data_IF_665800786869
#
_entry.id   IF_665800786869
#
_cell.length_a   1.000
_cell.length_b   1.000
_cell.length_c   1.000
_cell.angle_alpha   90.00
_cell.angle_beta   90.00
_cell.angle_gamma   90.00
#
_symmetry.space_group_name_H-M   'P 1'
#
loop_
_entity.id
_entity.type
_entity.pdbx_description
1 polymer ?
#
# COMPACT_ATOMS: atom_id res chain seq x y z
N UNK A 1 8.11 5.47 7.95
CA UNK A 1 7.18 5.38 9.25
C UNK A 1 6.73 6.38 10.36
N UNK A 2 6.43 7.29 9.75
CA UNK A 2 5.89 8.71 9.75
C UNK A 2 4.97 8.61 10.69
N UNK A 3 3.42 7.35 9.97
CA UNK A 3 2.58 7.44 10.88
C UNK A 3 2.58 6.28 12.11
N UNK A 4 3.34 5.18 11.74
CA UNK A 4 3.36 3.98 12.67
C UNK A 4 4.17 4.29 14.05
N UNK A 5 4.07 4.10 15.11
CA UNK A 5 5.23 4.16 16.26
C UNK A 5 5.78 2.88 16.61
N UNK A 6 5.30 1.66 16.03
CA UNK A 6 6.19 -0.06 16.57
C UNK A 6 5.06 -0.58 15.51
N UNK A 7 5.83 -1.48 15.48
CA UNK A 7 5.30 -2.95 14.24
C UNK A 7 6.12 -2.85 12.95
N UNK A 8 5.66 -4.22 12.46
CA UNK A 8 6.00 -4.53 11.39
C UNK A 8 5.35 -3.86 10.09
N UNK A 9 5.66 -3.01 8.97
CA UNK A 9 5.67 -2.80 8.20
C UNK A 9 5.03 -3.15 6.92
N UNK A 10 6.16 -4.31 6.59
CA UNK A 10 6.29 -4.40 5.41
C UNK A 10 7.52 -6.02 5.49
N UNK A 11 7.17 -7.24 4.79
CA UNK A 11 7.94 -8.27 5.32
C UNK A 11 8.28 -8.52 3.34
N UNK A 12 9.73 -9.14 2.78
CA UNK A 12 10.00 -9.34 1.64
C UNK A 12 10.73 -11.13 1.92
N UNK A 13 9.49 -12.12 1.25
CA UNK A 13 10.23 -13.25 0.99
C UNK A 13 10.46 -14.08 -0.48
N UNK A 14 11.54 -14.11 -0.52
CA UNK A 14 12.15 -15.03 -1.42
C UNK A 14 11.97 -16.40 -1.88
N UNK A 15 13.07 -17.24 -3.08
CA UNK A 15 12.23 -18.46 -2.83
C UNK A 15 13.01 -19.43 -1.82
N UNK A 16 13.91 -18.69 -0.76
CA UNK A 16 14.66 -19.40 0.42
C UNK A 16 14.15 -18.52 1.39
N UNK A 17 13.82 -19.39 2.23
CA UNK A 17 13.00 -18.57 3.87
C UNK A 17 14.69 -17.89 4.43
N UNK A 18 15.87 -18.34 4.29
CA UNK A 18 16.45 -17.40 4.59
C UNK A 18 16.89 -15.69 3.94
N UNK A 19 15.84 -15.57 2.55
CA UNK A 19 15.75 -14.35 2.04
C UNK A 19 14.68 -13.51 2.39
N UNK A 20 14.20 -13.83 3.72
CA UNK A 20 12.99 -13.31 4.09
C UNK A 20 13.76 -11.84 5.24
N UNK A 21 12.92 -10.53 4.37
CA UNK A 21 13.78 -9.46 5.47
C UNK A 21 11.96 -9.00 6.00
N UNK A 22 12.80 -8.30 6.84
CA UNK A 22 11.07 -7.94 7.70
C UNK A 22 11.62 -6.52 8.15
N UNK A 23 11.07 -4.93 7.83
CA UNK A 23 11.18 -3.95 8.32
C UNK A 23 9.99 -3.43 8.83
N UNK A 24 10.58 -2.78 10.20
CA UNK A 24 9.97 -2.34 11.26
C UNK A 24 10.00 -0.82 11.34
N UNK A 25 8.24 0.09 11.84
CA UNK A 25 8.54 1.20 12.09
C UNK A 25 9.66 1.99 13.38
N UNK A 26 9.63 2.82 13.76
CA UNK A 26 10.50 3.35 14.57
C UNK A 26 9.78 4.73 15.51
N UNK A 27 9.89 4.81 16.72
CA UNK A 27 9.09 5.58 17.48
C UNK A 27 9.19 6.83 17.00
N UNK A 28 7.88 6.97 17.06
CA UNK A 28 7.56 8.73 16.67
C UNK A 28 6.69 8.28 15.59
N UNK A 29 5.36 8.63 16.10
CA UNK A 29 4.22 8.95 15.30
C UNK A 29 3.93 10.26 15.02
N UNK A 30 4.62 10.79 13.98
CA UNK A 30 4.71 12.32 13.62
C UNK A 30 3.28 13.15 13.32
N UNK A 31 1.98 12.20 13.61
CA UNK A 31 0.66 12.85 13.45
C UNK A 31 -0.28 13.04 14.90
N UNK A 32 0.49 12.41 15.86
CA UNK A 32 0.18 12.05 17.03
C UNK A 32 -0.59 11.38 17.74
N UNK A 33 -1.33 10.03 16.91
CA UNK A 33 -2.42 9.55 17.38
C UNK A 33 -3.89 10.51 16.14
N UNK A 34 -3.15 11.20 15.40
CA UNK A 34 -4.84 11.90 14.42
C UNK A 34 -5.56 10.90 13.64
N UNK A 35 -6.69 11.17 13.93
CA UNK A 35 -7.29 10.08 12.69
C UNK A 35 -6.89 10.17 11.21
N UNK A 36 -6.65 8.94 10.58
CA UNK A 36 -6.24 8.79 8.88
C UNK A 36 -7.06 7.77 8.17
N UNK A 37 -7.61 8.78 7.33
CA UNK A 37 -8.21 8.13 6.57
C UNK A 37 -7.26 7.89 5.01
N UNK A 38 -7.09 6.61 4.33
CA UNK A 38 -5.99 6.37 3.05
C UNK A 38 -7.13 5.85 1.69
N UNK A 39 -7.34 7.09 1.11
CA UNK A 39 -8.03 6.87 -0.57
C UNK A 39 -6.87 5.96 -1.25
N UNK A 40 -7.52 4.75 -2.19
CA UNK A 40 -7.06 4.13 -3.15
C UNK A 40 -8.03 4.28 -3.95
N UNK A 41 -7.27 3.67 -5.15
CA UNK A 41 -7.74 2.92 -6.16
C UNK A 41 -7.35 1.80 -7.55
N UNK A 42 -7.51 1.22 -8.22
CA UNK A 42 -6.55 0.67 -9.10
C UNK A 42 -5.16 1.29 -9.65
N UNK A 43 -4.89 2.81 -9.52
CA UNK A 43 -3.89 3.34 -10.01
C UNK A 43 -2.77 3.39 -9.07
N UNK A 44 -2.94 2.99 -7.62
CA UNK A 44 -2.34 2.96 -6.24
C UNK A 44 -1.52 1.40 -6.50
N UNK A 45 -0.22 1.96 -6.03
CA UNK A 45 0.82 0.51 -6.91
C UNK A 45 2.19 0.50 -5.97
N UNK A 46 2.78 -0.43 -5.69
CA UNK A 46 4.11 -0.89 -4.67
C UNK A 46 3.98 -0.16 -3.55
N UNK A 47 4.62 1.04 -3.50
CA UNK A 47 5.29 1.99 -1.93
C UNK A 47 3.86 2.11 -1.39
N UNK A 48 3.13 2.38 -1.97
CA UNK A 48 1.77 3.09 -2.00
C UNK A 48 0.63 2.31 -0.94
N UNK A 49 0.94 0.67 -1.68
CA UNK A 49 0.16 -0.25 -1.22
C UNK A 49 0.63 -1.06 0.32
N UNK A 50 2.13 -0.66 -0.09
CA UNK A 50 2.92 -0.77 1.39
C UNK A 50 2.13 -0.32 2.61
N UNK A 51 2.26 0.86 2.45
CA UNK A 51 1.88 1.97 3.22
C UNK A 51 0.17 1.71 3.77
N UNK A 52 -0.68 1.59 2.82
CA UNK A 52 -2.10 1.56 3.17
C UNK A 52 -2.53 0.42 3.47
N UNK A 53 -1.22 -1.00 3.51
CA UNK A 53 -1.72 -2.02 3.47
C UNK A 53 -0.90 -1.92 4.99
N UNK A 54 -0.36 -1.57 5.55
CA UNK A 54 0.44 -1.66 6.88
C UNK A 54 -0.17 -0.71 7.90
N UNK A 55 -1.03 0.69 7.39
CA UNK A 55 -1.76 1.50 8.14
C UNK A 55 -2.57 0.71 8.63
N UNK A 56 -3.56 -0.17 7.37
CA UNK A 56 -5.07 -0.73 7.75
C UNK A 56 -4.54 -1.96 8.54
N UNK A 57 -3.81 -3.01 8.48
CA UNK A 57 -3.41 -4.46 9.22
C UNK A 57 -3.11 -3.42 10.79
N UNK A 58 -2.21 -2.43 11.18
CA UNK A 58 -2.38 -2.06 12.63
C UNK A 58 -3.69 -1.05 12.80
N UNK A 59 -4.87 -1.37 12.45
CA UNK A 59 -5.78 -0.24 12.08
C UNK A 59 -5.57 1.21 12.54
N UNK A 60 -4.40 1.43 12.38
CA UNK A 60 -4.16 2.97 11.84
C UNK A 60 -4.90 3.90 11.48
N UNK A 61 -5.46 3.27 10.26
CA UNK A 61 -6.33 4.11 9.14
C UNK A 61 -7.19 3.24 8.76
N UNK A 62 -8.36 4.23 8.25
CA UNK A 62 -9.34 3.15 7.48
C UNK A 62 -9.38 3.57 6.00
N UNK A 63 -8.94 2.58 5.20
CA UNK A 63 -8.64 2.15 3.51
C UNK A 63 -10.19 2.12 3.15
N UNK A 64 -10.08 3.67 2.13
CA UNK A 64 -11.14 3.81 1.51
C UNK A 64 -11.15 3.84 0.03
N UNK A 65 -12.15 3.78 -1.01
CA UNK A 65 -11.78 3.88 -2.45
C UNK A 65 -12.27 2.12 -3.26
N UNK A 66 -11.55 2.04 -3.76
CA UNK A 66 -11.13 0.85 -4.97
C UNK A 66 -10.04 -0.27 -4.46
N UNK A 67 -10.27 -1.61 -4.68
CA UNK A 67 -9.17 -2.05 -5.27
C UNK A 67 -7.93 -1.62 -5.55
N UNK A 68 -6.36 -1.79 -4.89
CA UNK A 68 -4.99 -1.51 -5.77
C UNK A 68 -4.34 -2.40 -6.86
N UNK A 69 -3.79 -1.77 -7.37
CA UNK A 69 -2.95 -2.52 -8.37
C UNK A 69 -2.69 -4.06 -8.16
N UNK A 70 -1.86 -4.06 -6.98
CA UNK A 70 -1.11 -5.87 -6.67
C UNK A 70 0.20 -5.82 -7.72
N UNK A 71 0.94 -4.33 -7.23
CA UNK A 71 2.53 -4.70 -7.99
C UNK A 71 3.09 -4.57 -6.76
N UNK A 72 3.29 -6.09 -6.03
CA UNK A 72 4.16 -6.57 -4.59
C UNK A 72 5.21 -7.24 -5.08
N UNK A 73 5.53 -7.33 -6.23
CA UNK A 73 7.16 -7.71 -6.56
C UNK A 73 8.58 -7.13 -6.60
N UNK A 74 9.18 -7.60 -5.81
CA UNK A 74 10.81 -7.18 -6.28
C UNK A 74 11.84 -7.10 -7.42
N UNK A 75 11.68 -6.73 -8.17
CA UNK A 75 12.60 -7.11 -8.98
C UNK A 75 14.55 -6.59 -9.35
N UNK A 76 15.03 -7.61 -9.79
CA UNK A 76 16.84 -7.21 -9.73
C UNK A 76 17.07 -6.63 -11.42
N UNK A 77 18.02 -6.33 -11.81
CA UNK A 77 18.61 -6.00 -12.97
C UNK A 77 20.29 -6.69 -12.99
N UNK A 78 20.11 -8.04 -13.51
CA UNK A 78 21.56 -8.50 -13.51
C UNK A 78 22.25 -8.35 -14.87
N UNK A 79 23.32 -7.67 -14.72
CA UNK A 79 23.60 -7.34 -15.96
C UNK A 79 24.42 -8.68 -16.15
N UNK A 80 24.34 -8.59 -17.91
CA UNK A 80 25.27 -10.05 -18.82
C UNK A 80 26.11 -9.46 -19.56
N UNK A 81 27.11 -10.64 -20.07
CA UNK A 81 28.37 -10.60 -20.16
C UNK A 81 28.30 -9.76 -21.19
N UNK A 82 27.21 -9.89 -22.61
CA UNK A 82 27.72 -8.91 -23.47
C UNK A 82 26.44 -7.45 -23.70
N UNK A 83 26.34 -6.74 -22.64
CA UNK A 83 26.29 -5.43 -21.79
C UNK A 83 24.96 -5.47 -22.14
N UNK A 84 23.92 -6.61 -22.18
CA UNK A 84 22.14 -6.71 -22.14
C UNK A 84 22.31 -6.56 -20.19
N UNK A 85 20.98 -6.60 -20.05
CA UNK A 85 20.53 -6.55 -18.62
C UNK A 85 18.91 -7.93 -18.66
N UNK A 86 19.37 -8.30 -17.74
CA UNK A 86 17.82 -9.33 -17.05
C UNK A 86 17.74 -8.72 -15.97
N UNK A 87 16.00 -8.72 -16.56
CA UNK A 87 14.96 -8.57 -15.40
C UNK A 87 14.26 -9.23 -15.12
N UNK A 88 14.77 -9.49 -13.42
CA UNK A 88 14.09 -11.08 -12.29
C UNK A 88 13.51 -10.76 -11.24
N UNK A 89 12.21 -11.11 -11.17
CA UNK A 89 11.44 -11.30 -9.97
C UNK A 89 12.41 -12.46 -9.18
N UNK A 90 12.86 -11.68 -7.84
CA UNK A 90 13.43 -12.15 -6.66
C UNK A 90 12.82 -12.54 -5.40
N UNK A 91 11.72 -11.80 -5.10
CA UNK A 91 11.27 -11.59 -4.08
C UNK A 91 9.60 -11.09 -4.10
N UNK A 92 8.38 -11.18 -3.18
CA UNK A 92 7.54 -10.76 -3.29
C UNK A 92 6.75 -9.76 -1.75
N UNK A 93 6.42 -8.83 -1.84
CA UNK A 93 6.02 -8.00 -0.62
C UNK A 93 4.99 -8.65 -0.09
N UNK A 94 4.83 -8.82 1.78
CA UNK A 94 3.90 -8.95 2.19
C UNK A 94 3.50 -8.24 3.18
N UNK A 95 2.37 -8.04 3.28
CA UNK A 95 1.41 -7.20 4.53
C UNK A 95 1.61 -7.77 6.02
N UNK A 96 1.78 -6.51 7.15
CA UNK A 96 2.26 -7.57 8.17
C UNK A 96 0.85 -8.66 8.82
N UNK A 97 -0.13 -8.84 8.65
CA UNK A 97 -0.79 -9.72 8.19
C UNK A 97 -0.12 -10.97 7.45
N UNK A 98 0.49 -10.70 6.34
CA UNK A 98 1.17 -12.21 5.79
C UNK A 98 0.47 -12.14 4.58
N UNK A 99 -0.43 -11.31 4.12
CA UNK A 99 -0.97 -11.13 3.20
C UNK A 99 -0.15 -10.97 2.05
N UNK A 100 -0.43 -11.39 0.58
CA UNK A 100 0.34 -11.37 -0.83
C UNK A 100 -0.19 -9.60 -0.88
N UNK A 101 0.84 -8.58 -1.45
CA UNK A 101 0.44 -7.75 -2.32
C UNK A 101 0.52 -8.18 -3.52
N UNK A 102 1.13 -9.21 -3.97
CA UNK A 102 1.16 -9.84 -5.81
C UNK A 102 -0.19 -9.99 -5.75
N UNK A 103 -0.63 -9.38 -6.97
CA UNK A 103 -1.87 -9.56 -7.93
C UNK A 103 -3.40 -9.32 -7.12
N UNK A 104 -2.89 -9.57 -5.60
CA UNK A 104 -4.23 -8.99 -5.02
C UNK A 104 -4.56 -7.87 -4.84
N UNK A 105 -3.02 -7.25 -4.64
CA UNK A 105 -3.35 -5.64 -3.97
C UNK A 105 -3.75 -5.08 -2.50
N UNK A 106 -4.09 -4.32 -2.04
CA UNK A 106 -4.80 -4.01 -0.85
C UNK A 106 -6.41 -4.00 -1.05
N UNK A 107 -7.14 -4.31 -0.32
CA UNK A 107 -8.70 -4.26 -0.55
C UNK A 107 -8.95 -3.00 0.80
N UNK A 108 -9.52 -2.44 -0.06
CA UNK A 108 -10.59 -1.19 1.30
C UNK A 108 -11.40 -1.80 2.19
N UNK A 109 -11.23 -0.91 3.11
CA UNK A 109 -12.32 -1.23 4.40
C UNK A 109 -13.49 -0.89 4.00
N UNK A 110 -13.23 0.45 3.25
CA UNK A 110 -14.82 0.82 2.32
C UNK A 110 -14.56 1.07 1.12
N UNK A 111 -15.49 0.30 0.42
CA UNK A 111 -15.34 0.31 -1.23
C UNK A 111 -16.20 1.73 -1.22
N UNK A 112 -15.92 2.60 -2.32
CA UNK A 112 -16.37 3.65 -2.84
C UNK A 112 -15.93 3.35 -4.03
N UNK A 113 -16.40 3.25 -5.08
CA UNK A 113 -16.42 3.54 -6.44
C UNK A 113 -16.06 4.57 -7.33
N UNK A 114 -15.80 5.11 -8.17
CA UNK A 114 -15.35 6.50 -8.57
C UNK A 114 -17.17 6.60 -9.76
N UNK A 115 -17.76 7.23 -9.59
CA UNK A 115 -18.79 7.56 -10.01
C UNK A 115 -18.97 8.27 -11.42
N UNK A 116 -18.42 8.54 -11.72
CA UNK A 116 -18.03 9.42 -12.98
C UNK A 116 -16.96 9.37 -13.83
N UNK A 117 -17.22 9.57 -14.99
CA UNK A 117 -16.48 9.51 -16.25
C UNK A 117 -15.39 10.56 -16.35
N UNK A 118 -15.55 11.57 -15.60
CA UNK A 118 -15.11 12.76 -15.83
C UNK A 118 -14.42 13.12 -14.30
N UNK A 119 -14.58 11.74 -13.30
CA UNK A 119 -13.92 11.33 -11.71
C UNK A 119 -12.29 12.52 -12.09
N UNK A 120 -12.47 13.39 -11.36
CA UNK A 120 -10.56 14.14 -10.66
C UNK A 120 -10.99 14.25 -9.58
N UNK A 121 -9.12 13.78 -9.09
CA UNK A 121 -9.15 13.77 -7.90
C UNK A 121 -8.73 15.30 -7.29
N UNK A 122 -9.58 15.08 -6.00
CA UNK A 122 -9.47 16.79 -5.63
C UNK A 122 -10.04 18.04 -6.35
N UNK A 123 -11.25 17.14 -6.88
CA UNK A 123 -12.35 18.12 -7.64
C UNK A 123 -13.85 17.69 -7.13
N UNK A 124 -14.54 18.59 -7.52
CA UNK A 124 -15.82 18.45 -7.55
C UNK A 124 -16.71 17.26 -7.94
N UNK A 125 -16.05 16.78 -9.03
CA UNK A 125 -16.40 15.34 -9.19
C UNK A 125 -15.51 13.94 -8.59
N UNK A 126 -14.39 14.57 -7.13
CA UNK A 126 -14.20 13.37 -6.25
C UNK A 126 -15.20 12.85 -5.20
N UNK A 127 -15.54 12.00 -5.50
CA UNK A 127 -17.00 11.62 -4.94
C UNK A 127 -16.34 10.62 -3.27
N UNK A 128 -15.19 10.22 -4.06
CA UNK A 128 -14.55 9.15 -3.01
C UNK A 128 -13.92 10.38 -1.95
N UNK A 129 -13.22 11.47 -2.21
CA UNK A 129 -12.64 12.54 -1.15
C UNK A 129 -13.96 13.45 -0.53
N UNK A 130 -15.47 13.77 -1.41
CA UNK A 130 -16.32 14.01 -0.11
C UNK A 130 -16.92 12.76 0.82
N UNK A 131 -16.77 11.30 0.53
CA UNK A 131 -17.17 10.52 1.50
C UNK A 131 -15.66 10.49 2.47
N UNK A 132 -14.74 10.74 2.27
CA UNK A 132 -13.96 10.55 3.38
C UNK A 132 -14.02 11.62 4.16
N UNK A 133 -14.25 13.15 3.95
CA UNK A 133 -14.61 14.30 4.43
C UNK A 133 -15.90 14.18 5.44
N UNK A 134 -16.73 13.16 4.64
CA UNK A 134 -18.19 13.46 5.60
C UNK A 134 -17.89 12.28 7.04
N UNK A 135 -16.69 11.14 6.67
CA UNK A 135 -16.26 10.44 7.71
C UNK A 135 -15.73 10.79 8.52
N UNK A 136 -15.00 12.31 8.82
CA UNK A 136 -14.60 13.25 9.79
C UNK A 136 -15.52 13.53 10.45
N UNK A 137 -16.91 14.39 9.66
CA UNK A 137 -17.96 14.87 10.76
C UNK A 137 -18.86 14.40 11.42
N UNK A 138 -18.66 12.89 11.38
CA UNK A 138 -19.68 11.89 11.87
C UNK A 138 -18.92 11.62 12.95
#
# INVERSE_FOLDING_TARGET
DFFLDDGEIVSTKGRRISETRKFFARKGDGIKGKPIIIMINNGSASASEILAGALKDHKRAIVLGENSYGKGSVQSIIPLRNGGGMRLTISKYYLPSGESISEVGVTPDIVVEEKSDSFKINSETDNQLDYALKLFES
#
